data_IF_602827691889
#
_entry.id   IF_602827691889
#
_cell.length_a   1.000
_cell.length_b   1.000
_cell.length_c   1.000
_cell.angle_alpha   90.00
_cell.angle_beta   90.00
_cell.angle_gamma   90.00
#
_symmetry.space_group_name_H-M   'P 1'
#
loop_
_entity.id
_entity.type
_entity.pdbx_description
1 polymer ?
#
# COMPACT_ATOMS: atom_id res chain seq x y z
N UNK A 1 17.97 8.13 16.22
CA UNK A 1 17.51 8.11 14.59
C UNK A 1 15.83 8.14 14.17
N UNK A 2 15.69 8.85 13.60
CA UNK A 2 14.37 9.35 12.72
C UNK A 2 13.91 8.30 12.81
N UNK A 3 12.71 7.21 12.80
CA UNK A 3 12.39 6.49 12.03
C UNK A 3 11.80 6.47 10.54
N UNK A 4 12.01 5.84 9.83
CA UNK A 4 11.31 6.15 8.34
C UNK A 4 10.00 5.68 8.04
N UNK A 5 8.73 6.43 8.03
CA UNK A 5 7.75 6.78 7.70
C UNK A 5 7.10 5.53 6.25
N UNK A 6 6.28 4.39 6.67
CA UNK A 6 6.30 3.52 6.05
C UNK A 6 4.60 3.03 5.33
N UNK A 7 4.10 3.80 4.46
CA UNK A 7 2.63 4.01 4.13
C UNK A 7 2.28 2.11 3.27
N UNK A 8 1.67 1.88 4.35
CA UNK A 8 1.15 0.26 3.60
C UNK A 8 -0.28 0.47 2.47
N UNK A 9 0.27 -0.30 1.73
CA UNK A 9 -1.16 0.12 0.82
C UNK A 9 -1.57 -1.47 0.62
N UNK A 10 -2.69 -2.10 1.00
CA UNK A 10 -3.38 -3.30 1.05
C UNK A 10 -5.26 -3.13 0.28
N UNK A 11 -5.27 -4.56 0.47
CA UNK A 11 -6.44 -4.65 0.41
C UNK A 11 -7.06 -4.58 1.59
N UNK A 12 -7.94 -3.91 2.15
CA UNK A 12 -8.60 -3.71 3.23
C UNK A 12 -9.43 -4.81 3.76
N UNK A 13 -10.37 -5.44 2.62
CA UNK A 13 -11.06 -6.86 2.87
C UNK A 13 -9.88 -8.09 3.10
N UNK A 14 -9.40 -8.45 2.35
CA UNK A 14 -8.54 -9.91 1.87
C UNK A 14 -7.97 -9.84 2.91
N UNK A 15 -6.92 -8.69 3.13
CA UNK A 15 -5.74 -8.70 3.43
C UNK A 15 -5.66 -8.09 5.15
N UNK A 16 -6.51 -8.20 5.43
CA UNK A 16 -6.40 -7.65 6.83
C UNK A 16 -5.96 -7.43 7.70
N UNK A 17 -5.61 -9.23 7.74
CA UNK A 17 -4.68 -9.87 8.53
C UNK A 17 -3.24 -9.41 8.74
N UNK A 18 -2.75 -9.00 7.51
CA UNK A 18 -1.59 -8.55 7.48
C UNK A 18 -1.13 -7.33 8.16
N UNK A 19 -2.38 -6.25 8.22
CA UNK A 19 -1.70 -5.20 8.94
C UNK A 19 -1.67 -5.64 10.15
N UNK A 20 -2.75 -6.66 10.97
CA UNK A 20 -1.92 -6.59 12.86
C UNK A 20 -0.72 -7.31 12.76
N UNK A 21 0.07 -8.22 11.37
CA UNK A 21 0.82 -8.48 11.79
C UNK A 21 2.09 -7.36 11.94
N UNK A 22 2.14 -6.63 11.10
CA UNK A 22 2.40 -5.38 10.49
C UNK A 22 2.71 -3.85 11.79
N UNK A 23 1.26 -3.92 12.57
CA UNK A 23 1.29 -2.84 13.78
C UNK A 23 1.79 -3.85 14.76
N UNK A 24 2.17 -4.73 15.27
CA UNK A 24 3.26 -5.56 16.09
C UNK A 24 4.39 -4.99 15.86
N UNK A 25 5.09 -5.23 14.33
CA UNK A 25 6.12 -5.13 13.80
C UNK A 25 6.62 -3.74 14.12
N UNK A 26 5.54 -2.96 14.79
CA UNK A 26 5.34 -1.25 14.67
C UNK A 26 6.64 -1.15 15.89
N UNK A 27 6.84 -1.91 16.50
CA UNK A 27 8.08 -1.97 17.73
C UNK A 27 9.87 -1.76 17.08
N UNK A 28 10.15 -1.55 15.76
CA UNK A 28 11.07 -1.44 14.97
C UNK A 28 11.31 -0.05 15.45
N UNK A 29 12.58 -0.49 15.60
CA UNK A 29 13.71 1.44 15.86
C UNK A 29 13.56 1.97 14.69
N UNK A 30 13.44 1.03 13.61
CA UNK A 30 14.12 1.75 11.78
C UNK A 30 12.59 2.45 11.07
N UNK A 31 11.93 1.86 11.21
CA UNK A 31 10.74 2.23 10.62
C UNK A 31 9.45 1.98 11.31
N UNK A 32 8.15 2.94 10.72
CA UNK A 32 7.60 3.09 11.37
C UNK A 32 6.01 2.85 10.25
N UNK A 33 5.62 1.60 10.75
CA UNK A 33 4.50 1.49 9.52
C UNK A 33 2.92 2.43 9.88
N UNK A 34 2.26 3.27 8.66
CA UNK A 34 1.29 3.83 8.86
C UNK A 34 0.50 3.37 7.55
N UNK A 35 -1.04 3.07 8.15
CA UNK A 35 -1.87 2.44 7.44
C UNK A 35 -3.45 3.71 6.95
N UNK A 36 -3.53 3.33 5.88
CA UNK A 36 -5.32 4.35 5.32
C UNK A 36 -6.56 3.94 6.91
N UNK A 37 -6.93 4.62 7.56
CA UNK A 37 -7.92 4.61 8.28
C UNK A 37 -9.10 4.32 7.39
N UNK A 38 -8.96 4.37 6.60
CA UNK A 38 -10.38 4.69 5.19
C UNK A 38 -10.39 3.25 4.52
N UNK A 39 -11.12 2.21 4.81
CA UNK A 39 -11.29 1.45 4.04
C UNK A 39 -12.18 1.62 3.11
N UNK A 40 -11.80 1.27 1.69
CA UNK A 40 -12.46 1.16 0.51
C UNK A 40 -13.67 1.20 0.61
N UNK A 41 -14.27 0.55 0.84
CA UNK A 41 -15.85 0.04 0.57
C UNK A 41 -16.65 1.17 1.39
N UNK A 42 -16.33 1.71 2.34
CA UNK A 42 -16.63 2.26 3.69
C UNK A 42 -16.83 3.59 2.76
N UNK A 43 -15.94 4.16 1.93
CA UNK A 43 -15.95 5.19 0.99
C UNK A 43 -17.59 5.34 0.10
N UNK A 44 -17.99 6.30 0.76
CA UNK A 44 -19.27 6.85 0.13
C UNK A 44 -19.44 7.63 -1.64
N UNK A 45 -19.62 7.81 -2.32
CA UNK A 45 -19.59 8.49 -3.38
C UNK A 45 -19.37 9.71 -3.55
N UNK A 46 -19.45 10.62 -2.62
CA UNK A 46 -19.94 11.99 -2.01
C UNK A 46 -18.78 12.07 -1.78
N UNK A 47 -17.98 11.13 -0.89
CA UNK A 47 -16.48 11.63 0.54
C UNK A 47 -15.51 10.93 -0.37
N UNK A 48 -15.55 11.05 -2.03
CA UNK A 48 -14.64 10.07 -2.72
C UNK A 48 -13.18 11.39 -2.93
N UNK A 49 -14.04 12.71 -3.20
CA UNK A 49 -12.12 13.33 -3.41
C UNK A 49 -11.82 13.75 -2.18
N UNK A 50 -12.79 13.91 -0.78
CA UNK A 50 -12.26 14.32 0.65
C UNK A 50 -11.17 12.80 0.72
N UNK A 51 -11.41 11.70 0.86
CA UNK A 51 -10.56 9.99 0.73
C UNK A 51 -9.32 10.45 -0.17
N UNK A 52 -9.64 10.96 -1.43
CA UNK A 52 -8.54 11.27 -1.82
C UNK A 52 -7.46 12.19 -1.36
N UNK A 53 -7.67 13.10 -1.14
CA UNK A 53 -6.97 14.07 -0.61
C UNK A 53 -6.41 13.70 0.40
N UNK A 54 -6.95 12.95 1.67
CA UNK A 54 -6.96 12.30 3.00
C UNK A 54 -5.57 11.15 2.82
N UNK A 55 -6.08 10.36 1.78
CA UNK A 55 -4.83 9.65 1.65
C UNK A 55 -3.50 10.08 0.64
N UNK A 56 -3.97 11.24 -0.17
CA UNK A 56 -2.44 12.23 -0.52
C UNK A 56 -1.96 12.57 0.24
N UNK A 57 -2.54 13.05 1.77
CA UNK A 57 -1.81 14.02 2.23
C UNK A 57 -1.09 12.77 3.74
N UNK A 58 -1.23 11.58 3.62
CA UNK A 58 -0.70 10.91 4.71
C UNK A 58 0.56 10.50 3.39
N UNK A 59 0.27 9.71 2.47
CA UNK A 59 1.32 9.53 1.36
C UNK A 59 2.73 10.67 1.47
N UNK A 60 1.98 11.80 1.59
CA UNK A 60 2.93 12.82 1.24
C UNK A 60 4.00 12.52 2.37
N UNK A 61 3.74 12.43 3.95
CA UNK A 61 4.03 12.46 5.54
C UNK A 61 5.19 11.49 5.38
N UNK A 62 4.90 10.15 4.58
CA UNK A 62 5.77 8.95 4.38
C UNK A 62 6.96 9.17 3.52
N UNK A 63 8.26 8.36 3.74
CA UNK A 63 9.11 7.82 3.26
C UNK A 63 8.92 7.10 2.28
N UNK A 64 9.07 5.91 2.39
CA UNK A 64 8.25 4.64 1.55
C UNK A 64 6.56 4.39 1.48
N UNK A 65 6.28 3.79 0.68
CA UNK A 65 5.08 3.57 0.30
C UNK A 65 5.49 1.17 0.07
N UNK A 66 4.92 0.62 0.87
CA UNK A 66 4.68 -1.28 1.10
C UNK A 66 3.55 -1.52 0.69
N UNK A 67 3.69 -2.20 -1.02
CA UNK A 67 2.41 -2.58 -1.48
C UNK A 67 2.52 -4.22 -1.65
N UNK A 68 1.26 -4.60 -0.60
CA UNK A 68 0.57 -6.01 -0.32
C UNK A 68 -0.35 -6.39 -1.55
N UNK A 69 0.38 -7.28 -2.51
CA UNK A 69 -0.35 -8.04 -3.46
C UNK A 69 -0.85 -9.19 -3.45
N UNK A 70 -2.34 -8.63 -2.63
CA UNK A 70 -3.27 -10.39 -2.26
C UNK A 70 -4.05 -10.91 -3.64
N UNK A 71 -4.69 -11.30 -3.38
CA UNK A 71 -5.62 -12.39 -4.75
C UNK A 71 -6.82 -10.79 -5.62
N UNK A 72 -7.06 -9.98 -5.03
CA UNK A 72 -8.18 -9.09 -5.19
C UNK A 72 -7.15 -7.52 -5.16
N UNK A 73 -6.24 -7.54 -5.05
CA UNK A 73 -4.94 -6.70 -5.19
C UNK A 73 -5.59 -5.63 -6.57
N UNK A 74 -5.96 -6.14 -7.49
CA UNK A 74 -6.05 -5.69 -9.20
C UNK A 74 -7.66 -5.78 -9.27
N UNK A 75 -8.30 -5.96 -8.68
CA UNK A 75 -10.10 -6.37 -8.82
C UNK A 75 -10.18 -4.55 -9.24
N UNK A 76 -11.04 -4.85 -9.62
CA UNK A 76 -11.52 -3.04 -10.02
C UNK A 76 -13.27 -3.00 -8.77
N UNK A 77 -12.82 -1.64 -8.53
CA UNK A 77 -13.94 -1.16 -7.75
C UNK A 77 -15.37 -0.34 -8.83
N UNK A 78 -16.34 -0.29 -7.62
CA UNK A 78 -17.59 0.09 -7.93
C UNK A 78 -17.48 1.53 -9.02
N UNK A 79 -16.80 2.39 -7.97
CA UNK A 79 -16.41 3.90 -8.52
C UNK A 79 -14.88 3.85 -9.18
N UNK A 80 -14.47 3.23 -9.90
CA UNK A 80 -13.08 3.07 -10.74
C UNK A 80 -13.08 4.66 -11.12
N UNK A 81 -14.16 4.75 -12.08
CA UNK A 81 -14.58 6.47 -12.22
C UNK A 81 -14.19 7.56 -12.18
N UNK A 82 -15.03 7.30 -10.68
CA UNK A 82 -15.26 8.37 -10.09
C UNK A 82 -13.30 8.61 -9.19
N UNK A 83 -12.77 7.62 -8.83
CA UNK A 83 -11.58 7.47 -8.52
C UNK A 83 -10.63 8.07 -9.74
N UNK A 84 -10.81 7.55 -10.76
CA UNK A 84 -10.07 7.70 -12.15
C UNK A 84 -8.77 6.55 -11.93
N UNK A 85 -8.99 5.43 -11.05
CA UNK A 85 -7.94 3.91 -10.98
C UNK A 85 -8.72 3.04 -11.14
N UNK A 86 -8.07 1.96 -11.26
CA UNK A 86 -8.83 0.65 -11.19
C UNK A 86 -9.59 0.37 -9.84
N UNK A 87 -8.83 0.52 -8.89
CA UNK A 87 -9.46 0.27 -7.08
C UNK A 87 -8.76 1.59 -6.48
N UNK A 88 -8.91 1.41 -5.23
CA UNK A 88 -8.09 2.71 -4.56
C UNK A 88 -6.65 2.46 -4.31
N UNK A 89 -6.21 0.84 -4.31
CA UNK A 89 -4.80 0.14 -4.23
C UNK A 89 -4.14 0.70 -5.55
N UNK A 90 -4.23 1.11 -6.46
CA UNK A 90 -4.28 1.44 -7.81
C UNK A 90 -3.56 3.11 -7.36
N UNK A 91 -4.61 3.64 -6.92
CA UNK A 91 -4.90 5.32 -6.65
C UNK A 91 -3.49 5.24 -5.91
N UNK A 92 -3.33 4.76 -4.94
CA UNK A 92 -2.39 4.89 -3.33
C UNK A 92 -0.92 5.15 -4.47
N UNK A 93 -1.20 3.63 -5.28
CA UNK A 93 0.79 3.48 -5.97
C UNK A 93 0.71 4.26 -6.51
N UNK A 94 -0.38 5.13 -7.60
CA UNK A 94 -0.11 6.42 -8.22
C UNK A 94 0.46 7.47 -7.59
N UNK A 95 -0.27 7.76 -6.59
CA UNK A 95 0.28 8.84 -6.13
C UNK A 95 1.46 8.48 -5.58
N UNK A 96 1.55 8.15 -4.39
CA UNK A 96 3.44 7.71 -4.18
C UNK A 96 4.00 7.84 -5.35
N UNK A 97 4.31 7.58 -6.54
CA UNK A 97 4.96 7.44 -7.74
C UNK A 97 5.26 8.97 -7.61
N UNK A 98 3.78 9.71 -8.16
CA UNK A 98 3.65 11.10 -8.00
C UNK A 98 4.30 11.63 -7.19
N UNK A 99 4.62 11.15 -5.74
CA UNK A 99 5.29 11.88 -4.66
C UNK A 99 6.33 11.39 -4.79
N UNK A 100 7.31 10.86 -5.76
CA UNK A 100 8.42 10.45 -5.38
C UNK A 100 8.81 9.39 -4.18
N UNK A 101 8.12 8.76 -3.73
CA UNK A 101 8.42 7.61 -2.41
C UNK A 101 8.76 6.57 -2.83
N UNK A 102 9.31 5.71 -1.87
CA UNK A 102 10.27 4.73 -2.67
C UNK A 102 9.20 3.38 -2.18
N UNK A 103 9.63 2.88 -3.40
CA UNK A 103 8.15 1.47 -2.90
C UNK A 103 8.73 0.42 -2.97
N UNK A 104 8.25 -0.19 -2.37
CA UNK A 104 8.60 -1.97 -2.18
C UNK A 104 7.23 -2.48 -1.85
N UNK A 105 7.69 -3.64 -2.28
CA UNK A 105 6.31 -4.95 -2.35
C UNK A 105 6.58 -6.42 -2.25
N UNK A 106 5.36 -7.12 -1.67
CA UNK A 106 5.19 -8.09 -1.59
C UNK A 106 3.99 -9.05 -2.33
N UNK A 107 4.39 -9.84 -2.99
CA UNK A 107 3.41 -10.62 -3.77
C UNK A 107 3.00 -12.14 -2.87
N UNK A 108 1.56 -12.16 -2.63
CA UNK A 108 1.37 -12.91 -1.48
C UNK A 108 1.29 -14.55 -2.44
N UNK A 109 0.88 -14.44 -3.62
CA UNK A 109 0.91 -15.34 -4.42
C UNK A 109 1.45 -15.41 -5.74
N UNK A 110 2.54 -15.83 -5.75
CA UNK A 110 2.93 -15.75 -7.88
C UNK A 110 1.85 -15.14 -9.06
N UNK A 111 0.68 -15.99 -8.94
CA UNK A 111 -0.53 -15.80 -9.63
C UNK A 111 -1.10 -14.61 -9.61
N UNK A 112 -1.71 -14.29 -8.29
CA UNK A 112 -2.27 -13.00 -8.07
C UNK A 112 -1.92 -11.99 -9.25
N UNK A 113 -3.10 -11.12 -10.07
CA UNK A 113 -2.55 -9.99 -10.25
C UNK A 113 -2.07 -8.73 -9.50
N UNK A 114 -0.68 -8.08 -10.04
CA UNK A 114 -0.37 -7.11 -9.10
C UNK A 114 -0.95 -5.32 -9.57
N UNK A 115 -1.29 -4.33 -9.16
CA UNK A 115 -1.70 -3.52 -9.22
C UNK A 115 -0.86 -2.97 -10.71
N UNK A 116 -1.30 -1.93 -11.74
CA UNK A 116 -0.93 -1.75 -12.81
C UNK A 116 -0.07 -0.67 -13.05
N UNK A 117 -0.13 0.04 -11.83
CA UNK A 117 0.70 0.86 -11.25
C UNK A 117 2.38 1.08 -11.10
N UNK A 118 2.20 -0.71 -10.08
CA UNK A 118 3.52 -1.11 -9.08
C UNK A 118 4.34 -1.73 -10.42
N UNK A 119 4.03 -2.13 -11.58
CA UNK A 119 5.09 -2.92 -12.80
C UNK A 119 5.53 -1.93 -13.37
N UNK A 120 7.00 -2.77 -13.25
CA UNK A 120 8.18 -1.97 -13.59
C UNK A 120 9.13 -0.77 -12.51
N UNK A 121 8.38 -1.01 -11.44
CA UNK A 121 9.00 -0.19 -10.06
C UNK A 121 10.09 -0.51 -9.33
N UNK A 122 10.40 -1.61 -9.99
CA UNK A 122 11.15 -2.37 -9.23
C UNK A 122 11.09 -3.52 -7.86
N UNK A 123 9.25 -3.75 -7.48
CA UNK A 123 9.19 -4.59 -6.69
C UNK A 123 10.28 -5.37 -6.24
N UNK A 124 11.19 -5.41 -5.47
CA UNK A 124 11.83 -6.80 -4.72
C UNK A 124 10.61 -7.25 -4.18
N UNK A 125 9.88 -8.49 -4.66
CA UNK A 125 8.83 -9.74 -4.13
C UNK A 125 9.64 -10.26 -2.83
N UNK A 126 9.02 -10.32 -1.77
CA UNK A 126 9.26 -11.33 -0.91
C UNK A 126 8.42 -12.84 -1.22
N UNK A 127 9.32 -13.75 -0.93
CA UNK A 127 8.11 -15.37 -1.21
C UNK A 127 7.29 -15.15 -0.16
N UNK A 128 7.50 -14.73 1.20
CA UNK A 128 7.33 -15.08 2.09
C UNK A 128 6.73 -13.84 2.82
N UNK A 129 5.57 -13.69 3.61
CA UNK A 129 5.41 -12.61 4.09
C UNK A 129 5.94 -12.97 5.76
N UNK A 130 7.30 -12.75 5.68
CA UNK A 130 8.55 -12.42 7.18
C UNK A 130 8.40 -10.97 7.50
N UNK A 131 9.21 -10.84 8.46
CA UNK A 131 9.72 -9.61 9.07
C UNK A 131 10.86 -9.17 8.07
N UNK A 132 11.82 -10.20 8.20
CA UNK A 132 12.63 -9.80 7.66
C UNK A 132 13.01 -9.55 5.94
N UNK A 133 12.24 -10.38 5.31
CA UNK A 133 11.68 -10.21 3.76
C UNK A 133 11.20 -8.54 3.67
N UNK A 134 10.35 -8.33 4.37
CA UNK A 134 9.63 -6.93 4.33
C UNK A 134 10.86 -6.09 4.82
N UNK A 135 11.44 -5.84 5.58
CA UNK A 135 12.62 -5.11 5.96
C UNK A 135 13.39 -5.37 5.03
N UNK A 136 13.90 -6.41 4.53
CA UNK A 136 15.07 -6.33 3.48
C UNK A 136 14.58 -5.69 1.94
N UNK A 137 13.34 -5.88 1.51
CA UNK A 137 12.93 -5.34 0.92
C UNK A 137 12.72 -3.20 1.10
N UNK A 138 12.55 -2.93 2.04
CA UNK A 138 12.29 -1.34 2.39
C UNK A 138 13.71 -0.90 2.28
N UNK A 139 14.63 -1.64 2.47
CA UNK A 139 15.99 -1.19 2.74
C UNK A 139 16.63 -1.36 1.53
N UNK A 140 15.89 -2.40 0.37
CA UNK A 140 16.75 -2.73 -1.13
C UNK A 140 16.09 -1.38 -1.69
N UNK A 141 15.26 -0.58 -1.37
CA UNK A 141 14.49 0.61 -2.23
C UNK A 141 15.29 1.61 -1.87
#
# INVERSE_FOLDING_TARGET
MVRKKVFVSYDHENDRQYRHMLEEWNTNPDFEFCFSSLSPNEVKKEDIMHAKEVITSKIKETDYTFVITGKDANKENKFHEDIGYRNWQNFEIAVSKANNKKLAGIKLNKKFESPQEIVGCGVKSAMSFTKEAILKALKDA
#
